data_IF_209288168774
#
_entry.id   IF_209288168774
#
_cell.length_a   1.000
_cell.length_b   1.000
_cell.length_c   1.000
_cell.angle_alpha   90.00
_cell.angle_beta   90.00
_cell.angle_gamma   90.00
#
_symmetry.space_group_name_H-M   'P 1'
#
loop_
_entity.id
_entity.type
_entity.pdbx_description
1 polymer ?
#
# COMPACT_ATOMS: atom_id res chain seq x y z
N UNK A 1 3.01 -18.46 -4.91
CA UNK A 1 3.91 -16.91 -5.53
C UNK A 1 4.97 -18.39 -4.87
N UNK A 2 6.46 -18.04 -5.30
CA UNK A 2 7.32 -18.56 -5.61
C UNK A 2 8.89 -17.83 -4.31
N UNK A 3 8.27 -17.53 -3.45
CA UNK A 3 8.86 -17.18 -1.90
C UNK A 3 10.05 -16.66 -2.40
N UNK A 4 10.30 -15.35 -2.45
CA UNK A 4 11.30 -14.91 -2.09
C UNK A 4 11.33 -13.47 -1.11
N UNK A 5 12.38 -13.50 -0.83
CA UNK A 5 12.58 -11.92 0.72
C UNK A 5 12.67 -10.52 -0.16
N UNK A 6 11.34 -9.93 0.39
CA UNK A 6 10.49 -8.67 0.31
C UNK A 6 11.95 -7.82 -0.23
N UNK A 7 13.04 -7.73 0.35
CA UNK A 7 14.30 -6.93 0.14
C UNK A 7 14.87 -6.99 -0.95
N UNK A 8 14.54 -8.50 -2.09
CA UNK A 8 15.32 -8.61 -2.94
C UNK A 8 14.37 -7.81 -4.41
N UNK A 9 15.08 -6.87 -5.16
CA UNK A 9 14.28 -6.68 -6.72
C UNK A 9 13.24 -7.15 -7.29
N UNK A 10 13.46 -9.03 -7.14
CA UNK A 10 12.98 -9.69 -7.99
C UNK A 10 11.70 -10.29 -7.53
N UNK A 11 11.76 -10.11 -6.37
CA UNK A 11 10.13 -10.98 -5.58
C UNK A 11 9.01 -10.20 -5.66
N UNK A 12 8.53 -8.94 -6.59
CA UNK A 12 7.73 -8.26 -6.98
C UNK A 12 7.16 -9.11 -8.20
N UNK A 13 7.43 -10.05 -8.76
CA UNK A 13 6.91 -10.50 -9.74
C UNK A 13 6.67 -12.02 -9.66
N UNK A 14 6.76 -12.32 -8.17
CA UNK A 14 6.83 -13.80 -8.00
C UNK A 14 5.97 -13.70 -6.16
N UNK A 15 5.76 -13.03 -5.86
CA UNK A 15 4.98 -13.07 -4.99
C UNK A 15 3.39 -12.91 -5.00
N UNK A 16 2.46 -12.76 -4.09
CA UNK A 16 0.72 -12.28 -4.28
C UNK A 16 1.05 -10.57 -4.17
N UNK A 17 0.56 -9.84 -4.93
CA UNK A 17 0.12 -8.84 -5.26
C UNK A 17 -1.14 -8.10 -5.29
N UNK A 18 -1.40 -7.24 -4.37
CA UNK A 18 -2.99 -6.53 -4.66
C UNK A 18 -2.65 -5.29 -4.91
N UNK A 19 -3.17 -4.87 -5.78
CA UNK A 19 -3.34 -3.40 -6.59
C UNK A 19 -4.62 -2.70 -6.25
N UNK A 20 -4.81 -1.23 -5.25
CA UNK A 20 -6.07 -0.84 -4.61
C UNK A 20 -5.67 0.37 -5.25
N UNK A 21 -6.27 1.12 -6.39
CA UNK A 21 -6.78 2.48 -6.19
C UNK A 21 -7.76 3.04 -5.19
N UNK A 22 -7.27 4.22 -4.70
CA UNK A 22 -7.96 5.00 -4.09
C UNK A 22 -8.34 5.94 -4.88
N UNK A 23 -9.44 6.91 -4.87
CA UNK A 23 -10.02 8.20 -5.18
C UNK A 23 -10.57 9.02 -3.74
N UNK A 24 -10.12 10.05 -3.91
CA UNK A 24 -10.90 10.74 -2.73
C UNK A 24 -12.13 11.31 -3.97
N UNK A 25 -12.58 12.68 -2.75
CA UNK A 25 -14.14 13.10 -3.12
C UNK A 25 -13.60 14.13 -4.32
N UNK A 26 -12.27 14.87 -4.12
CA UNK A 26 -11.83 15.72 -5.15
C UNK A 26 -10.79 14.83 -6.20
N UNK A 27 -11.60 13.93 -6.21
CA UNK A 27 -10.91 13.26 -7.81
C UNK A 27 -9.12 12.68 -7.67
N UNK A 28 -8.55 12.84 -6.48
CA UNK A 28 -7.13 12.70 -6.52
C UNK A 28 -7.35 11.23 -6.43
N UNK A 29 -5.87 10.63 -7.06
CA UNK A 29 -5.57 8.94 -7.31
C UNK A 29 -4.53 8.62 -6.70
N UNK A 30 -4.85 8.01 -5.50
CA UNK A 30 -3.63 7.31 -5.15
C UNK A 30 -3.26 5.72 -5.56
N UNK A 31 -2.16 5.05 -5.96
CA UNK A 31 -2.25 3.93 -6.07
C UNK A 31 -1.57 3.15 -4.77
N UNK A 32 -2.38 1.69 -4.03
CA UNK A 32 -1.29 1.08 -2.94
C UNK A 32 -1.43 -0.77 -3.56
N UNK A 33 0.16 -0.77 -4.01
CA UNK A 33 0.68 -2.13 -3.92
C UNK A 33 0.63 -2.79 -2.67
N UNK A 34 -0.26 -3.98 -2.97
CA UNK A 34 0.14 -4.56 -1.44
C UNK A 34 0.74 -5.84 -1.79
N UNK A 35 2.45 -5.58 -1.09
CA UNK A 35 2.99 -7.05 -1.29
C UNK A 35 3.32 -8.09 -0.23
N UNK A 36 2.81 -9.22 -0.44
CA UNK A 36 3.25 -10.56 0.45
C UNK A 36 4.89 -10.47 0.36
N UNK A 37 5.10 -10.61 1.52
CA UNK A 37 6.63 -10.91 1.76
C UNK A 37 6.97 -12.82 1.24
N UNK A 38 8.20 -13.15 1.71
CA UNK A 38 8.27 -14.76 1.70
C UNK A 38 7.39 -15.46 2.64
N UNK A 39 7.55 -14.92 3.86
CA UNK A 39 6.57 -15.78 4.86
C UNK A 39 5.33 -16.14 4.73
N UNK A 40 4.91 -14.73 3.76
CA UNK A 40 3.12 -14.40 4.25
C UNK A 40 2.39 -14.92 2.73
N UNK A 41 2.23 -15.58 2.71
CA UNK A 41 1.23 -15.96 2.00
C UNK A 41 -0.02 -15.94 1.40
N UNK A 42 -0.64 -14.80 1.90
CA UNK A 42 -2.20 -14.15 1.34
C UNK A 42 -2.11 -13.01 1.99
N UNK A 43 -2.56 -12.25 0.96
CA UNK A 43 -3.11 -11.03 1.09
C UNK A 43 -4.78 -10.57 0.90
N UNK A 44 -5.27 -10.18 2.22
CA UNK A 44 -6.74 -10.32 2.03
C UNK A 44 -6.94 -8.73 2.38
N UNK A 45 -7.63 -9.10 0.44
CA UNK A 45 -8.58 -7.42 0.56
C UNK A 45 -10.09 -7.42 1.28
N UNK A 46 -10.50 -6.41 1.95
CA UNK A 46 -11.64 -7.18 2.60
C UNK A 46 -12.59 -5.94 1.60
N UNK A 47 -11.77 -4.26 1.00
CA UNK A 47 -12.94 -3.74 -0.17
C UNK A 47 -12.69 -4.03 -1.05
N UNK A 48 -13.85 -3.70 -1.95
CA UNK A 48 -14.69 -4.01 -3.12
C UNK A 48 -14.41 -2.12 -4.24
N UNK A 49 -14.25 -2.74 -5.55
CA UNK A 49 -14.88 -1.45 -6.27
C UNK A 49 -15.71 -0.96 -5.89
N UNK A 50 -16.15 0.59 -5.89
CA UNK A 50 -16.93 1.17 -5.71
C UNK A 50 -17.22 1.42 -3.53
N UNK A 51 -16.33 0.44 -2.98
CA UNK A 51 -16.62 0.98 -1.20
C UNK A 51 -16.53 2.76 -1.15
N UNK A 52 -16.88 2.79 -0.41
CA UNK A 52 -16.56 4.07 0.44
C UNK A 52 -15.74 3.62 1.17
N UNK A 53 -14.48 4.16 1.89
CA UNK A 53 -13.73 3.82 3.15
C UNK A 53 -13.80 4.99 3.62
N UNK A 54 -13.40 4.62 4.96
CA UNK A 54 -13.19 6.00 6.38
C UNK A 54 -11.55 5.92 6.40
N UNK A 55 -11.19 7.38 6.80
CA UNK A 55 -9.94 7.58 7.29
C UNK A 55 -9.50 6.31 8.19
N UNK A 56 -8.50 5.91 8.09
CA UNK A 56 -7.57 4.93 9.30
C UNK A 56 -8.55 3.73 9.38
N UNK A 57 -9.01 3.65 8.33
CA UNK A 57 -10.15 1.84 8.07
C UNK A 57 -9.15 1.15 7.63
N UNK A 58 -9.32 -0.08 7.66
CA UNK A 58 -8.23 -1.50 7.66
C UNK A 58 -9.64 -2.06 6.42
N UNK A 59 -8.97 -1.83 5.10
CA UNK A 59 -9.38 -2.22 3.89
C UNK A 59 -8.93 -3.12 3.32
N UNK A 60 -7.62 -3.94 4.11
CA UNK A 60 -6.37 -5.15 3.87
C UNK A 60 -5.80 -5.67 4.67
N UNK A 61 -5.24 -6.99 4.69
CA UNK A 61 -4.41 -7.62 5.52
C UNK A 61 -3.23 -8.28 4.73
N UNK A 62 -2.05 -7.90 4.96
CA UNK A 62 -0.89 -8.59 4.83
C UNK A 62 0.00 -9.88 5.76
N UNK A 63 -0.49 -11.02 5.66
CA UNK A 63 -0.22 -11.77 6.58
C UNK A 63 0.87 -12.16 6.71
N UNK A 64 1.78 -12.04 7.90
CA UNK A 64 3.09 -12.28 8.75
C UNK A 64 4.28 -11.42 7.98
N UNK A 65 3.85 -10.07 7.50
CA UNK A 65 5.01 -9.70 7.25
C UNK A 65 5.30 -9.11 6.16
N UNK A 66 5.43 -7.60 5.24
CA UNK A 66 4.86 -7.26 4.06
C UNK A 66 5.79 -5.87 3.53
N UNK A 67 5.58 -5.51 2.16
CA UNK A 67 5.13 -4.40 1.83
C UNK A 67 4.47 -3.63 1.16
N UNK A 68 4.08 -2.20 1.20
CA UNK A 68 3.20 -1.46 0.39
C UNK A 68 3.86 -0.52 -0.18
N UNK A 69 4.12 -0.15 -1.50
CA UNK A 69 4.19 0.67 -2.72
C UNK A 69 2.89 1.44 -2.45
N UNK A 70 3.39 2.90 -2.43
CA UNK A 70 2.47 4.22 -2.64
C UNK A 70 2.88 4.93 -3.41
N UNK A 71 2.23 4.81 -4.95
CA UNK A 71 2.20 6.02 -5.50
C UNK A 71 1.82 7.25 -5.70
N UNK A 72 2.04 7.91 -5.18
CA UNK A 72 1.40 9.62 -5.26
C UNK A 72 1.19 10.18 -6.43
N UNK A 73 0.42 11.04 -6.66
CA UNK A 73 0.06 11.80 -8.09
C UNK A 73 1.37 12.98 -7.53
N UNK A 74 0.84 13.91 -9.18
CA UNK A 74 2.45 14.62 -8.83
C UNK A 74 2.16 15.97 -8.10
N UNK A 75 0.34 16.03 -7.90
CA UNK A 75 0.14 17.06 -7.33
C UNK A 75 0.01 16.86 -5.30
N UNK A 76 1.12 15.99 -4.53
CA UNK A 76 0.99 15.64 -3.62
C UNK A 76 2.96 15.73 -3.46
N UNK A 77 2.71 16.48 -2.44
CA UNK A 77 4.38 16.98 -2.17
C UNK A 77 4.87 16.10 -1.15
N UNK A 78 5.42 14.71 -1.17
CA UNK A 78 5.79 13.83 -0.07
C UNK A 78 6.83 14.76 1.41
N UNK A 79 6.39 14.22 2.49
CA UNK A 79 6.74 15.04 3.61
C UNK A 79 8.01 13.85 4.89
N UNK A 80 7.70 12.52 3.92
CA UNK A 80 8.53 11.86 4.78
C UNK A 80 10.14 11.62 4.28
N UNK A 81 10.71 10.81 4.63
CA UNK A 81 12.26 10.77 4.39
C UNK A 81 12.59 8.80 4.45
N UNK A 82 13.74 9.05 3.65
CA UNK A 82 13.94 7.85 3.82
C UNK A 82 14.28 6.88 4.83
N UNK A 83 14.11 5.81 5.65
CA UNK A 83 14.40 5.40 6.90
C UNK A 83 13.42 5.93 7.87
N UNK A 84 12.29 6.99 7.48
CA UNK A 84 11.55 7.54 8.75
C UNK A 84 10.67 6.15 8.92
N UNK A 85 10.25 5.99 10.54
CA UNK A 85 9.39 5.22 10.72
C UNK A 85 8.03 5.98 10.48
N UNK A 86 6.90 5.17 9.88
CA UNK A 86 5.67 5.82 9.70
C UNK A 86 4.29 4.90 10.41
N UNK A 87 3.16 4.95 10.47
CA UNK A 87 2.40 4.36 10.85
C UNK A 87 0.80 4.06 10.31
N UNK A 88 0.67 3.32 10.27
CA UNK A 88 -0.84 3.27 8.99
C UNK A 88 -1.81 3.89 9.71
N UNK A 89 -3.01 4.81 8.92
CA UNK A 89 -3.55 5.18 9.88
C UNK A 89 -3.75 6.93 10.30
N UNK A 90 -2.13 6.70 10.42
CA UNK A 90 -1.61 7.75 11.32
C UNK A 90 -0.63 8.74 11.16
N UNK A 91 -0.06 8.25 10.43
CA UNK A 91 1.27 9.05 9.83
C UNK A 91 1.06 10.04 8.16
N UNK A 92 1.02 11.00 8.39
CA UNK A 92 0.79 12.31 6.84
C UNK A 92 2.19 11.63 6.29
N UNK A 93 1.86 10.84 5.54
CA UNK A 93 2.81 10.58 3.81
C UNK A 93 3.27 11.93 3.04
N UNK A 94 2.25 13.03 3.08
CA UNK A 94 2.29 14.15 2.01
C UNK A 94 1.15 15.37 2.39
N UNK A 95 1.26 16.25 1.74
CA UNK A 95 0.49 17.31 1.62
C UNK A 95 0.16 17.70 0.13
N UNK A 96 -1.37 17.57 -0.24
CA UNK A 96 -1.64 18.24 -1.65
C UNK A 96 -1.01 19.84 -2.11
N UNK A 97 0.09 20.09 -2.83
CA UNK A 97 0.13 21.31 -3.10
C UNK A 97 -0.71 21.97 -3.89
#
# INVERSE_FOLDING_TARGET
GRFLVASVEKSSLLNEQNAVILETEDRLKILLIQIAGFVARRIVCYAKAGDTLRKGEIFGLIRFGSRVDLYLPPAVKPIVRVGQHVKGGESIIGYRA
#
